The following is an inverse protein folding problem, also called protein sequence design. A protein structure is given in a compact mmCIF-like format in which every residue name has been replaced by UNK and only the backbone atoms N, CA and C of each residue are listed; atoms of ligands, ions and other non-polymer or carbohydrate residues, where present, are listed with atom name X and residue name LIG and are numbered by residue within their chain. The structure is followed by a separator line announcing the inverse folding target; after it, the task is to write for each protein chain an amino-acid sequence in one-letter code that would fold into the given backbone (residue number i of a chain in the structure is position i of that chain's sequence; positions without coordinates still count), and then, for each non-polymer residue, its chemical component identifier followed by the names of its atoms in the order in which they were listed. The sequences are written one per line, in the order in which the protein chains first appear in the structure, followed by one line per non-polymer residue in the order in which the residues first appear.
data_IF_606258705383
#
_entry.id   IF_606258705383
#
_cell.length_a   1.000
_cell.length_b   1.000
_cell.length_c   1.000
_cell.angle_alpha   90.00
_cell.angle_beta   90.00
_cell.angle_gamma   90.00
#
_symmetry.space_group_name_H-M   'P 1'
#
loop_
_entity.id
_entity.type
_entity.pdbx_description
1 polymer ?
#
# COMPACT_ATOMS: atom_id res chain seq x y z
N UNK A 1 30.12 49.08 62.88
CA UNK A 1 28.59 48.79 62.83
C UNK A 1 27.95 49.39 61.72
N UNK A 2 27.80 48.49 61.00
CA UNK A 2 27.09 48.08 59.79
C UNK A 2 25.90 48.17 59.56
N UNK A 3 25.11 49.01 58.95
CA UNK A 3 23.62 49.32 59.37
C UNK A 3 23.24 48.21 57.93
N UNK A 4 22.32 47.16 58.31
CA UNK A 4 21.92 46.44 56.78
C UNK A 4 20.49 47.12 56.82
N UNK A 5 20.33 47.29 55.45
CA UNK A 5 19.16 47.69 54.92
C UNK A 5 18.16 46.97 54.77
N UNK A 6 17.11 47.47 55.18
CA UNK A 6 15.81 46.68 55.20
C UNK A 6 15.10 46.25 53.64
N UNK A 7 14.82 45.49 53.23
CA UNK A 7 14.19 45.60 51.96
C UNK A 7 12.69 46.64 51.59
N UNK A 8 13.07 46.94 50.86
CA UNK A 8 12.18 47.81 50.13
C UNK A 8 10.27 46.76 50.08
N UNK A 9 9.15 47.68 50.20
CA UNK A 9 8.22 46.88 50.08
C UNK A 9 7.64 46.62 48.99
N UNK A 10 8.13 47.25 48.08
CA UNK A 10 8.13 46.43 46.51
C UNK A 10 8.65 45.15 45.92
N UNK A 11 9.72 44.92 47.24
CA UNK A 11 10.69 43.74 46.74
C UNK A 11 10.13 42.63 47.66
N UNK A 12 9.49 42.71 48.56
CA UNK A 12 8.67 41.72 49.51
C UNK A 12 7.42 41.42 48.73
N UNK A 13 6.14 42.60 48.04
CA UNK A 13 5.12 42.46 47.32
C UNK A 13 5.47 41.05 46.09
N UNK A 14 7.03 41.57 44.95
CA UNK A 14 7.50 40.48 44.36
C UNK A 14 8.01 39.47 44.86
N UNK A 15 8.37 39.07 45.72
CA UNK A 15 9.25 37.82 46.69
C UNK A 15 7.77 37.04 46.95
N UNK A 16 6.26 37.62 47.43
CA UNK A 16 5.29 37.13 47.46
C UNK A 16 4.64 36.48 46.36
N UNK A 17 4.42 37.09 45.44
CA UNK A 17 4.05 36.97 43.84
C UNK A 17 4.66 35.87 43.21
N UNK A 18 6.38 35.98 43.59
CA UNK A 18 6.76 34.59 42.95
C UNK A 18 6.75 33.24 43.52
N UNK A 19 6.49 33.36 45.46
CA UNK A 19 5.62 32.18 45.67
C UNK A 19 4.72 31.92 46.20
N UNK A 20 3.88 32.21 45.61
CA UNK A 20 2.57 32.32 44.82
C UNK A 20 2.46 31.74 43.39
N UNK A 21 2.73 32.16 42.75
CA UNK A 21 3.04 31.69 41.43
C UNK A 21 3.36 30.07 41.60
N UNK A 22 5.00 30.19 42.23
CA UNK A 22 5.34 28.62 42.73
C UNK A 22 4.71 27.40 42.95
N UNK A 23 4.00 27.98 43.88
CA UNK A 23 2.92 27.09 44.88
C UNK A 23 1.73 26.68 43.74
N UNK A 24 1.22 27.61 43.19
CA UNK A 24 0.03 27.16 41.85
C UNK A 24 0.79 26.50 40.51
N UNK A 25 2.08 26.64 40.32
CA UNK A 25 2.91 25.53 39.53
C UNK A 25 2.84 24.39 39.88
N UNK A 26 3.17 24.25 41.11
CA UNK A 26 3.50 22.79 41.75
C UNK A 26 2.12 22.02 41.92
N UNK A 27 1.30 22.74 42.60
CA UNK A 27 -0.03 22.27 42.89
C UNK A 27 -0.75 22.00 40.65
N UNK A 28 -0.50 22.20 40.33
CA UNK A 28 -1.21 21.96 38.88
C UNK A 28 -0.63 21.28 38.27
N UNK A 29 1.02 20.97 38.52
CA UNK A 29 2.13 19.77 38.33
C UNK A 29 1.79 18.12 38.78
N UNK A 30 1.13 18.47 40.41
CA UNK A 30 0.49 17.08 40.98
C UNK A 30 -0.81 16.51 40.58
N UNK A 31 -1.81 17.31 39.90
CA UNK A 31 -2.97 17.21 39.48
C UNK A 31 -3.21 16.92 38.30
N UNK A 32 -2.56 16.08 37.34
CA UNK A 32 -2.56 15.24 36.24
C UNK A 32 -2.19 13.93 36.64
N UNK A 33 -2.59 13.26 36.82
CA UNK A 33 -3.05 11.58 37.20
C UNK A 33 -1.85 11.14 35.70
N UNK A 34 -0.58 10.76 36.41
CA UNK A 34 0.35 9.86 35.82
C UNK A 34 -0.64 8.89 35.03
N UNK A 35 -1.03 8.23 35.40
CA UNK A 35 -2.18 7.23 34.46
C UNK A 35 -2.30 7.97 33.15
N UNK A 36 -3.01 9.43 32.96
CA UNK A 36 -3.33 9.87 31.52
C UNK A 36 -2.03 10.47 30.70
N UNK A 37 -1.07 10.65 31.08
CA UNK A 37 0.35 10.60 30.06
C UNK A 37 0.80 9.44 30.04
N UNK A 38 0.70 8.50 30.51
CA UNK A 38 0.92 6.87 30.60
C UNK A 38 -0.14 6.30 28.93
N UNK A 39 -1.20 6.57 29.24
CA UNK A 39 -2.61 6.34 28.07
C UNK A 39 -1.83 7.69 27.03
N UNK A 40 -1.64 8.98 26.75
CA UNK A 40 -1.66 9.41 25.88
C UNK A 40 -0.17 8.96 25.32
N UNK A 41 0.46 8.69 25.99
CA UNK A 41 2.02 8.24 25.18
C UNK A 41 1.60 7.01 24.62
N UNK A 42 0.99 5.79 25.35
CA UNK A 42 0.36 4.74 24.55
C UNK A 42 -0.11 4.96 23.53
N UNK A 43 -1.00 5.86 23.24
CA UNK A 43 -1.51 6.12 21.90
C UNK A 43 -0.77 6.55 20.53
N UNK A 44 0.47 7.06 20.92
CA UNK A 44 1.20 7.41 19.64
C UNK A 44 2.31 6.34 19.18
N UNK A 45 1.80 4.89 19.90
CA UNK A 45 2.68 3.76 18.97
C UNK A 45 1.18 3.41 18.30
N UNK A 46 1.57 3.93 16.75
CA UNK A 46 0.66 3.69 15.78
C UNK A 46 1.44 2.50 15.50
N UNK A 47 1.60 1.07 15.50
CA UNK A 47 1.91 0.37 15.28
C UNK A 47 1.62 -0.02 13.77
N UNK A 48 2.62 0.40 12.34
CA UNK A 48 2.19 -0.21 11.13
C UNK A 48 2.27 -1.57 11.18
N UNK A 49 0.94 -1.69 10.65
CA UNK A 49 0.68 -3.42 11.06
C UNK A 49 1.22 -3.80 9.39
N UNK A 50 1.24 -4.98 9.20
CA UNK A 50 1.88 -5.39 7.59
C UNK A 50 0.55 -5.83 7.34
N UNK A 51 -0.17 -5.11 6.60
CA UNK A 51 -1.93 -5.66 6.54
C UNK A 51 -2.24 -6.58 5.31
N UNK A 52 -2.30 -7.59 5.93
CA UNK A 52 -3.06 -8.76 4.72
C UNK A 52 -3.64 -8.29 3.69
N UNK A 53 -2.83 -8.24 2.86
CA UNK A 53 -3.68 -7.96 1.12
C UNK A 53 -5.24 -8.23 1.20
N UNK A 54 -6.75 -7.57 1.56
CA UNK A 54 -7.39 -8.30 1.12
C UNK A 54 -8.60 -8.46 -0.16
N UNK A 55 -9.64 -9.14 -0.32
CA UNK A 55 -9.77 -9.18 -1.18
C UNK A 55 -9.07 -10.03 -2.64
N UNK A 56 -7.81 -10.95 -2.74
CA UNK A 56 -7.09 -11.00 -3.98
C UNK A 56 -7.92 -11.65 -4.51
N UNK A 57 -8.85 -12.53 -3.93
CA UNK A 57 -9.86 -13.40 -5.36
C UNK A 57 -10.83 -12.48 -5.51
N UNK A 58 -11.37 -11.09 -4.83
CA UNK A 58 -12.36 -10.49 -5.85
C UNK A 58 -11.99 -9.05 -6.78
N UNK A 59 -13.01 -8.69 -7.89
CA UNK A 59 -12.07 -7.67 -8.27
C UNK A 59 -13.77 -6.55 -8.72
N UNK A 60 -13.71 -5.77 -8.73
CA UNK A 60 -14.45 -5.13 -9.72
C UNK A 60 -14.23 -4.15 -10.95
N UNK A 61 -14.59 -4.47 -11.80
CA UNK A 61 -15.04 -4.34 -13.35
C UNK A 61 -15.77 -3.24 -13.72
N UNK A 62 -15.29 -2.30 -14.55
CA UNK A 62 -16.62 -1.55 -15.59
C UNK A 62 -17.36 -2.43 -16.31
N UNK A 63 -18.61 -2.00 -16.22
CA UNK A 63 -19.56 -2.56 -17.37
C UNK A 63 -20.31 -1.98 -17.98
N UNK A 64 -21.00 -1.94 -18.96
CA UNK A 64 -21.61 -1.23 -19.60
C UNK A 64 -23.67 -1.43 -19.45
N UNK A 65 -23.55 -2.69 -19.30
CA UNK A 65 -24.87 -3.00 -18.96
C UNK A 65 -25.05 -4.38 -18.32
N UNK A 66 -25.98 -5.07 -17.91
CA UNK A 66 -26.19 -6.53 -17.13
C UNK A 66 -26.63 -7.79 -18.24
N UNK A 67 -25.92 -7.23 -19.16
CA UNK A 67 -26.14 -8.18 -20.49
C UNK A 67 -24.98 -9.54 -20.33
N UNK A 68 -25.48 -11.06 -20.44
CA UNK A 68 -25.07 -12.06 -20.65
C UNK A 68 -23.53 -12.00 -21.15
N UNK A 69 -23.29 -11.19 -22.31
CA UNK A 69 -22.18 -11.30 -22.97
C UNK A 69 -20.86 -9.92 -22.27
N UNK A 70 -22.04 -9.09 -21.72
CA UNK A 70 -21.09 -7.82 -21.16
C UNK A 70 -20.02 -8.79 -19.49
N UNK A 71 -21.26 -9.51 -18.96
CA UNK A 71 -20.97 -10.10 -17.55
C UNK A 71 -19.50 -11.07 -18.30
N UNK A 72 -20.11 -11.73 -19.09
CA UNK A 72 -19.08 -13.04 -19.67
C UNK A 72 -17.70 -12.63 -19.80
N UNK A 73 -17.41 -11.44 -20.13
CA UNK A 73 -16.18 -9.99 -20.79
C UNK A 73 -15.83 -9.46 -19.06
N UNK A 74 -16.33 -9.08 -18.50
CA UNK A 74 -16.15 -8.72 -17.05
C UNK A 74 -15.37 -9.67 -16.22
N UNK A 75 -16.17 -10.98 -16.20
CA UNK A 75 -15.76 -12.08 -15.43
C UNK A 75 -14.24 -12.76 -16.37
N UNK A 76 -13.91 -12.43 -17.17
CA UNK A 76 -12.76 -12.86 -18.10
C UNK A 76 -11.66 -12.14 -17.91
N UNK A 77 -12.02 -10.79 -17.62
CA UNK A 77 -11.43 -9.12 -17.40
C UNK A 77 -10.70 -9.58 -15.39
N UNK A 78 -11.78 -9.69 -15.08
CA UNK A 78 -11.70 -9.93 -13.45
C UNK A 78 -10.65 -10.76 -12.96
N UNK A 79 -10.87 -11.84 -13.71
CA UNK A 79 -10.22 -13.37 -13.32
C UNK A 79 -9.01 -13.27 -13.87
N UNK A 80 -8.67 -12.66 -14.78
CA UNK A 80 -7.09 -12.30 -15.49
C UNK A 80 -6.45 -11.07 -14.17
N UNK A 81 -7.30 -9.96 -13.73
CA UNK A 81 -6.46 -9.16 -12.82
C UNK A 81 -6.22 -10.13 -11.46
N UNK A 82 -7.13 -11.04 -11.06
CA UNK A 82 -7.28 -11.65 -9.77
C UNK A 82 -5.64 -12.91 -10.12
N UNK A 83 -5.72 -13.09 -11.13
CA UNK A 83 -4.46 -14.74 -11.51
C UNK A 83 -3.57 -13.86 -11.37
N UNK A 84 -3.32 -12.28 -11.77
CA UNK A 84 -2.01 -11.84 -12.10
C UNK A 84 -1.85 -11.43 -10.64
N UNK A 85 -2.90 -10.60 -9.80
CA UNK A 85 -2.94 -10.51 -7.99
C UNK A 85 -2.15 -12.12 -7.26
N UNK A 86 -2.90 -13.31 -7.44
CA UNK A 86 -2.09 -14.43 -6.72
C UNK A 86 -1.23 -15.06 -7.08
N UNK A 87 -0.81 -14.90 -8.34
CA UNK A 87 0.84 -15.00 -8.43
C UNK A 87 1.59 -13.99 -8.98
N UNK A 88 1.40 -12.75 -8.47
CA UNK A 88 2.49 -11.73 -8.66
C UNK A 88 2.73 -11.45 -10.03
N UNK A 89 3.06 -12.32 -10.52
CA UNK A 89 3.83 -12.14 -12.24
C UNK A 89 2.73 -12.23 -13.44
N UNK A 90 2.64 -11.05 -14.34
CA UNK A 90 1.80 -11.31 -15.82
C UNK A 90 2.21 -12.13 -16.43
N UNK A 91 3.08 -12.90 -16.70
CA UNK A 91 3.79 -13.93 -17.74
C UNK A 91 3.23 -15.48 -17.76
N UNK A 92 2.45 -15.41 -16.20
CA UNK A 92 1.38 -16.63 -16.17
C UNK A 92 0.20 -16.80 -16.57
N UNK A 93 -0.20 -15.27 -17.52
CA UNK A 93 -1.12 -15.03 -18.24
C UNK A 93 -1.31 -16.31 -19.86
N UNK A 94 -0.32 -16.56 -20.36
CA UNK A 94 0.14 -16.78 -21.30
C UNK A 94 0.20 -18.42 -20.87
N UNK A 95 -0.26 -18.92 -19.75
CA UNK A 95 0.33 -20.37 -19.03
C UNK A 95 -1.15 -21.13 -19.96
N UNK A 96 -0.99 -22.39 -20.55
CA UNK A 96 -2.08 -23.16 -21.35
C UNK A 96 -3.26 -23.16 -19.92
N UNK A 97 -3.34 -23.59 -18.75
CA UNK A 97 -4.06 -23.98 -17.81
C UNK A 97 -4.69 -22.30 -17.63
N UNK A 98 -3.68 -21.64 -17.45
CA UNK A 98 -4.43 -19.91 -16.94
C UNK A 98 -5.60 -19.66 -18.40
N UNK A 99 -5.14 -19.76 -19.74
CA UNK A 99 -5.49 -19.45 -21.06
C UNK A 99 -6.86 -20.34 -21.02
N UNK A 100 -7.28 -21.56 -20.47
CA UNK A 100 -8.07 -22.16 -20.44
C UNK A 100 -9.25 -21.83 -19.36
N UNK A 101 -8.64 -21.45 -17.96
CA UNK A 101 -9.40 -21.37 -16.96
C UNK A 101 -9.96 -19.42 -17.45
N UNK A 102 -9.68 -18.88 -18.01
CA UNK A 102 -9.97 -17.40 -18.54
C UNK A 102 -10.97 -17.44 -19.45
N UNK A 103 -11.14 -18.95 -20.31
CA UNK A 103 -12.18 -18.86 -21.44
C UNK A 103 -13.59 -19.33 -20.45
N UNK A 104 -12.75 -20.35 -19.56
CA UNK A 104 -14.00 -20.77 -18.18
C UNK A 104 -14.24 -19.28 -17.45
N UNK A 105 -13.95 -18.54 -17.52
CA UNK A 105 -14.02 -17.77 -16.20
C UNK A 105 -15.33 -18.16 -15.18
N UNK A 106 -16.60 -18.37 -15.97
CA UNK A 106 -17.48 -18.10 -15.15
C UNK A 106 -17.42 -19.27 -13.93
N UNK A 107 -16.96 -20.55 -14.23
CA UNK A 107 -17.04 -21.64 -13.47
C UNK A 107 -16.61 -21.57 -12.09
N UNK A 108 -15.67 -20.21 -11.91
CA UNK A 108 -14.84 -19.87 -10.77
C UNK A 108 -15.72 -18.73 -9.84
N UNK A 109 -16.47 -18.42 -10.46
CA UNK A 109 -17.52 -17.34 -10.05
C UNK A 109 -17.96 -17.78 -8.79
N UNK A 110 -18.12 -17.52 -7.24
CA UNK A 110 -18.68 -17.90 -6.72
C UNK A 110 -19.83 -17.01 -6.19
N UNK A 111 -19.44 -15.42 -6.08
CA UNK A 111 -20.67 -14.19 -5.55
C UNK A 111 -20.00 -13.34 -6.94
N UNK A 112 -21.16 -12.32 -7.02
CA UNK A 112 -21.24 -11.03 -7.78
C UNK A 112 -22.55 -10.07 -7.50
N UNK A 113 -21.71 -9.20 -7.43
CA UNK A 113 -22.73 -7.53 -6.94
C UNK A 113 -22.55 -6.56 -7.68
N UNK A 114 -23.79 -5.81 -8.18
CA UNK A 114 -23.78 -4.85 -9.06
C UNK A 114 -23.65 -3.26 -8.14
N UNK A 115 -22.99 -1.95 -8.74
CA UNK A 115 -22.79 -0.96 -8.11
C UNK A 115 -22.80 -0.01 -9.13
N UNK A 116 -23.32 1.32 -9.00
CA UNK A 116 -23.39 2.25 -9.52
C UNK A 116 -22.82 3.53 -8.85
N UNK A 117 -21.87 3.79 -9.79
CA UNK A 117 -21.34 5.50 -8.97
C UNK A 117 -21.63 6.11 -9.93
N UNK A 118 -21.28 8.12 -9.45
CA UNK A 118 -21.60 9.06 -10.05
C UNK A 118 -19.98 9.33 -10.15
N UNK A 119 -19.73 9.09 -11.36
CA UNK A 119 -18.17 9.55 -12.27
C UNK A 119 -18.38 11.45 -12.00
N UNK A 120 -17.77 11.84 -11.43
CA UNK A 120 -17.46 13.23 -12.16
C UNK A 120 -16.26 13.26 -13.47
N UNK A 121 -16.17 13.43 -14.48
CA UNK A 121 -15.26 13.48 -15.33
C UNK A 121 -14.61 15.05 -15.82
N UNK A 122 -13.17 13.73 -14.87
CA UNK A 122 -12.00 14.82 -14.52
C UNK A 122 -11.54 15.30 -15.96
N UNK A 123 -11.79 16.32 -16.35
CA UNK A 123 -11.41 17.03 -18.00
C UNK A 123 -9.61 16.76 -17.99
N UNK A 124 -9.68 15.71 -18.64
CA UNK A 124 -7.58 15.57 -19.18
C UNK A 124 -8.03 16.96 -20.18
N UNK A 125 -7.20 17.88 -19.62
CA UNK A 125 -6.52 18.60 -20.13
C UNK A 125 -5.37 18.81 -21.02
N UNK A 126 -5.52 18.23 -22.43
CA UNK A 126 -4.35 17.90 -22.87
C UNK A 126 -5.39 17.34 -24.78
N UNK A 127 -5.97 18.06 -25.70
CA UNK A 127 -5.48 17.93 -26.82
C UNK A 127 -5.84 19.34 -27.53
N UNK A 128 -4.92 20.12 -27.88
CA UNK A 128 -4.94 21.22 -28.96
C UNK A 128 -5.00 20.43 -30.66
N UNK A 129 -6.43 19.86 -31.22
CA UNK A 129 -5.51 19.38 -32.23
C UNK A 129 -6.35 21.36 -33.19
N UNK A 130 -5.72 21.40 -34.41
CA UNK A 130 -5.69 22.18 -35.08
C UNK A 130 -7.14 22.58 -35.45
N UNK A 131 -7.71 23.47 -35.66
CA UNK A 131 -9.07 24.13 -35.71
C UNK A 131 -9.04 24.12 -37.78
N UNK A 132 -9.70 22.97 -37.86
CA UNK A 132 -10.29 22.61 -39.16
C UNK A 132 -11.00 23.75 -39.63
N UNK A 133 -11.13 25.06 -40.51
CA UNK A 133 -12.27 25.89 -40.56
C UNK A 133 -13.24 24.65 -41.65
N UNK A 134 -14.45 24.79 -41.26
CA UNK A 134 -15.99 24.80 -41.92
C UNK A 134 -16.63 25.31 -42.73
N UNK A 135 -16.53 25.31 -43.69
CA UNK A 135 -16.81 26.52 -45.02
C UNK A 135 -18.91 26.54 -44.52
N UNK A 136 -18.92 28.25 -44.66
CA UNK A 136 -19.77 28.85 -45.07
C UNK A 136 -20.92 28.16 -45.60
N UNK A 137 -22.25 27.89 -44.75
CA UNK A 137 -23.56 27.81 -45.61
C UNK A 137 -24.25 28.53 -45.47
N UNK A 138 -24.95 28.92 -46.72
CA UNK A 138 -25.69 30.07 -47.15
C UNK A 138 -27.02 29.87 -46.13
N UNK A 139 -27.35 30.89 -45.51
CA UNK A 139 -28.96 31.05 -44.48
C UNK A 139 -29.88 31.92 -45.24
N UNK A 140 -30.53 31.73 -46.24
CA UNK A 140 -31.63 31.98 -46.55
C UNK A 140 -32.64 32.71 -45.62
N UNK A 141 -32.81 34.00 -45.77
CA UNK A 141 -33.83 34.90 -45.06
C UNK A 141 -35.23 34.52 -45.63
N UNK A 142 -36.17 33.47 -44.57
CA UNK A 142 -37.48 34.01 -44.69
C UNK A 142 -37.81 34.90 -43.68
N UNK A 143 -38.56 36.25 -44.22
CA UNK A 143 -39.26 36.80 -42.83
C UNK A 143 -40.62 36.17 -42.85
N UNK A 144 -41.04 36.08 -41.23
CA UNK A 144 -42.20 36.19 -40.63
C UNK A 144 -42.20 36.95 -40.15
N UNK A 145 -43.12 38.28 -39.52
CA UNK A 145 -43.24 39.39 -38.49
C UNK A 145 -44.25 38.65 -37.70
N UNK A 146 -43.47 38.95 -36.25
CA UNK A 146 -44.15 39.63 -35.03
C UNK A 146 -43.83 38.27 -33.76
N UNK A 147 -43.25 39.07 -33.27
CA UNK A 147 -43.16 39.25 -31.68
C UNK A 147 -42.48 39.97 -31.01
N UNK A 148 -42.95 40.99 -30.15
CA UNK A 148 -42.23 41.89 -28.45
C UNK A 148 -41.18 41.54 -28.45
N UNK A 149 -40.25 42.77 -28.04
CA UNK A 149 -38.79 42.76 -27.91
C UNK A 149 -38.47 42.05 -26.21
N UNK A 150 -37.74 41.44 -26.04
CA UNK A 150 -36.80 41.23 -25.31
C UNK A 150 -35.41 40.80 -25.89
N UNK A 151 -34.38 41.79 -25.52
CA UNK A 151 -32.86 41.85 -25.64
C UNK A 151 -32.43 40.39 -25.23
N UNK A 152 -31.78 39.86 -25.66
CA UNK A 152 -30.53 38.78 -25.14
C UNK A 152 -29.73 39.68 -24.19
N UNK A 153 -29.71 39.41 -23.08
CA UNK A 153 -28.42 39.72 -22.30
C UNK A 153 -27.49 39.34 -22.51
N UNK A 154 -26.16 39.96 -23.33
CA UNK A 154 -24.91 39.16 -23.76
C UNK A 154 -24.30 38.64 -22.88
N UNK A 155 -24.16 38.39 -21.42
CA UNK A 155 -23.81 38.46 -20.23
C UNK A 155 -24.14 37.06 -19.46
N UNK A 156 -25.07 36.45 -20.42
CA UNK A 156 -25.64 34.76 -19.47
C UNK A 156 -24.77 33.69 -20.28
N UNK A 157 -23.40 33.61 -19.62
CA UNK A 157 -22.73 32.38 -19.79
C UNK A 157 -23.71 31.42 -19.23
N UNK A 158 -24.14 30.39 -19.96
CA UNK A 158 -24.49 29.12 -19.78
C UNK A 158 -23.80 28.17 -19.19
N UNK A 159 -24.06 28.48 -17.55
CA UNK A 159 -23.18 27.73 -16.87
C UNK A 159 -23.59 25.60 -17.27
N UNK A 160 -22.61 25.53 -18.08
CA UNK A 160 -22.95 24.22 -18.63
C UNK A 160 -22.73 23.06 -16.93
N UNK A 161 -23.69 22.78 -16.91
CA UNK A 161 -23.84 21.87 -15.70
C UNK A 161 -22.59 20.90 -15.94
N UNK A 162 -21.77 19.88 -14.92
CA UNK A 162 -20.77 18.99 -15.53
C UNK A 162 -21.88 17.93 -15.93
N UNK A 163 -21.65 17.77 -16.71
CA UNK A 163 -22.66 16.17 -16.98
C UNK A 163 -22.03 14.85 -16.31
N UNK A 164 -22.71 14.74 -15.28
CA UNK A 164 -22.48 13.38 -14.15
C UNK A 164 -22.55 12.13 -15.28
N UNK A 165 -21.68 11.77 -15.11
CA UNK A 165 -21.91 10.22 -15.73
C UNK A 165 -22.40 8.97 -14.68
N UNK A 166 -23.07 8.31 -14.89
CA UNK A 166 -23.42 7.13 -14.19
C UNK A 166 -22.51 6.16 -14.32
N UNK A 167 -21.64 5.84 -14.34
CA UNK A 167 -21.12 4.29 -14.37
C UNK A 167 -21.20 3.28 -13.33
N UNK A 168 -21.16 1.95 -14.12
CA UNK A 168 -21.41 0.60 -13.52
C UNK A 168 -20.59 -0.10 -13.56
N UNK A 169 -20.65 -0.63 -12.40
CA UNK A 169 -19.67 -1.66 -11.85
C UNK A 169 -20.20 -3.09 -11.44
N UNK A 170 -19.49 -4.11 -11.88
CA UNK A 170 -19.72 -5.75 -11.32
C UNK A 170 -18.60 -6.05 -10.68
N UNK A 171 -18.23 -6.19 -9.17
CA UNK A 171 -17.52 -7.16 -8.49
C UNK A 171 -18.18 -8.30 -8.86
N UNK A 172 -16.73 -9.12 -8.44
CA UNK A 172 -16.95 -10.57 -9.16
C UNK A 172 -16.18 -10.89 -7.89
N UNK A 173 -16.83 -12.20 -7.07
CA UNK A 173 -15.82 -13.00 -6.31
C UNK A 173 -15.92 -14.13 -6.93
N UNK A 174 -14.21 -14.69 -6.70
CA UNK A 174 -14.21 -16.08 -7.29
C UNK A 174 -13.45 -16.42 -5.95
N UNK A 175 -13.78 -17.92 -6.15
CA UNK A 175 -13.54 -18.83 -5.15
C UNK A 175 -12.11 -19.69 -5.59
N UNK A 176 -11.26 -19.12 -4.07
CA UNK A 176 -10.28 -19.52 -3.79
C UNK A 176 -9.99 -20.48 -3.92
N UNK A 177 -10.64 -21.52 -3.21
CA UNK A 177 -10.04 -23.04 -3.61
C UNK A 177 -9.76 -23.51 -4.79
N UNK A 178 -11.17 -23.27 -5.98
CA UNK A 178 -9.87 -23.66 -7.07
C UNK A 178 -9.62 -23.04 -8.03
N UNK A 179 -9.54 -21.33 -8.24
CA UNK A 179 -7.65 -21.09 -8.09
C UNK A 179 -6.34 -21.63 -7.66
N UNK A 180 -6.53 -22.05 -6.72
CA UNK A 180 -5.34 -22.39 -5.78
C UNK A 180 -4.99 -23.89 -6.43
N UNK A 181 -6.01 -24.47 -6.77
CA UNK A 181 -6.05 -26.03 -7.34
C UNK A 181 -5.56 -25.94 -8.40
N UNK A 182 -6.51 -24.84 -9.70
CA UNK A 182 -5.71 -24.85 -10.88
C UNK A 182 -4.20 -24.27 -10.95
N UNK A 183 -3.98 -23.53 -10.37
CA UNK A 183 -2.72 -22.99 -10.09
C UNK A 183 -1.55 -24.17 -9.71
N UNK A 184 -2.23 -24.95 -8.68
CA UNK A 184 -1.22 -25.96 -7.76
C UNK A 184 -1.00 -26.60 -9.45
N UNK A 185 -2.11 -27.57 -10.11
CA UNK A 185 -2.47 -28.71 -11.09
C UNK A 185 -1.03 -28.17 -12.38
N UNK A 186 -1.47 -26.49 -12.66
CA UNK A 186 -0.41 -25.91 -13.73
C UNK A 186 1.31 -26.02 -12.73
N UNK A 187 1.24 -26.33 -11.61
CA UNK A 187 2.73 -25.85 -11.14
C UNK A 187 3.13 -25.06 -11.29
N UNK A 188 2.33 -23.81 -11.32
CA UNK A 188 2.10 -22.25 -11.00
C UNK A 188 2.26 -21.50 -9.58
N UNK A 189 3.05 -20.43 -8.89
CA UNK A 189 3.19 -20.66 -7.89
C UNK A 189 2.21 -19.40 -7.26
N UNK A 190 1.71 -19.84 -6.16
CA UNK A 190 0.96 -18.38 -5.85
C UNK A 190 1.88 -17.87 -4.31
N UNK A 191 1.43 -16.65 -4.49
CA UNK A 191 1.72 -15.55 -3.52
C UNK A 191 0.43 -15.18 -2.85
N UNK A 192 0.77 -15.74 -1.51
CA UNK A 192 -0.30 -15.29 -0.32
C UNK A 192 -0.51 -13.97 -0.07
N UNK A 193 -1.33 -13.80 1.08
CA UNK A 193 -2.20 -12.75 1.28
C UNK A 193 -1.26 -11.67 2.29
N UNK A 194 -0.19 -12.78 2.59
CA UNK A 194 0.88 -12.01 3.67
C UNK A 194 2.39 -11.44 2.85
N UNK A 195 2.01 -10.27 2.22
CA UNK A 195 2.62 -9.48 1.59
C UNK A 195 3.84 -8.88 1.98
N UNK A 196 5.01 -8.72 1.39
CA UNK A 196 5.76 -7.60 2.00
C UNK A 196 5.56 -5.50 1.39
N UNK A 197 5.83 -4.96 2.73
CA UNK A 197 5.45 -3.67 2.40
C UNK A 197 6.65 -3.32 1.62
N UNK A 198 6.32 -2.30 0.66
CA UNK A 198 7.40 -1.44 -0.02
C UNK A 198 7.05 -0.36 0.12
N UNK A 199 8.07 0.50 1.06
CA UNK A 199 8.60 2.09 0.91
C UNK A 199 8.52 2.22 -0.44
N UNK A 200 8.03 3.95 -0.56
CA UNK A 200 8.88 4.18 -1.68
C UNK A 200 9.47 5.85 -2.07
N UNK A 201 10.38 6.08 -1.64
CA UNK A 201 11.15 7.40 -1.93
C UNK A 201 11.52 7.75 -2.99
N UNK A 202 10.78 8.63 -3.96
CA UNK A 202 11.38 9.18 -5.01
C UNK A 202 11.84 10.77 -4.64
N UNK A 203 12.80 11.44 -5.84
CA UNK A 203 13.18 12.71 -5.95
C UNK A 203 13.04 13.15 -7.36
N UNK A 204 12.74 14.03 -7.65
CA UNK A 204 12.47 14.39 -9.06
C UNK A 204 13.18 15.73 -9.31
N UNK A 205 13.85 15.89 -10.06
CA UNK A 205 14.75 17.06 -10.96
C UNK A 205 13.74 17.46 -12.02
N UNK A 206 13.61 19.14 -11.37
CA UNK A 206 12.89 19.99 -13.20
C UNK A 206 13.54 20.28 -13.90
N UNK A 207 13.31 20.86 -15.44
CA UNK A 207 14.21 21.73 -16.47
C UNK A 207 15.08 22.39 -15.68
N UNK A 208 14.58 22.75 -14.54
CA UNK A 208 15.89 24.31 -14.07
C UNK A 208 16.90 23.39 -13.44
N UNK A 209 17.30 22.22 -12.95
CA UNK A 209 17.50 21.42 -12.28
C UNK A 209 17.58 21.38 -10.61
N UNK A 210 16.59 22.04 -10.16
CA UNK A 210 15.65 22.22 -9.08
C UNK A 210 15.45 20.66 -8.61
N UNK A 211 15.52 20.32 -7.33
CA UNK A 211 15.25 19.08 -7.07
C UNK A 211 14.17 18.76 -5.71
N UNK A 212 13.48 18.09 -5.50
CA UNK A 212 12.17 17.71 -4.71
C UNK A 212 12.35 16.27 -4.46
N UNK A 213 11.46 16.31 -3.04
CA UNK A 213 10.64 14.80 -3.32
C UNK A 213 9.23 14.73 -3.41
N UNK A 214 8.89 13.85 -4.25
CA UNK A 214 7.87 13.22 -4.19
C UNK A 214 6.66 13.46 -3.03
N UNK A 215 5.61 14.65 -3.51
CA UNK A 215 4.38 14.72 -2.38
C UNK A 215 3.31 14.75 -3.02
N UNK A 216 2.08 14.13 -2.42
CA UNK A 216 0.68 13.98 -3.25
C UNK A 216 0.24 15.88 -3.70
N UNK A 217 0.79 16.42 -2.62
CA UNK A 217 0.18 17.75 -3.08
C UNK A 217 1.04 18.03 -4.62
N UNK A 218 2.02 17.62 -5.03
CA UNK A 218 2.69 18.29 -6.43
C UNK A 218 2.72 17.09 -7.46
N UNK A 219 2.49 15.87 -7.00
CA UNK A 219 2.88 14.24 -7.87
C UNK A 219 1.45 13.72 -7.85
N UNK A 220 0.47 14.07 -7.64
CA UNK A 220 -0.36 13.19 -7.00
C UNK A 220 -0.83 12.30 -8.25
N UNK A 221 -0.76 12.30 -9.58
CA UNK A 221 -0.82 11.83 -10.78
C UNK A 221 0.04 10.44 -10.84
N UNK A 222 1.77 10.82 -10.45
CA UNK A 222 2.35 9.82 -10.30
C UNK A 222 2.13 8.61 -8.71
N UNK A 223 1.86 9.42 -7.90
CA UNK A 223 1.52 8.26 -6.90
C UNK A 223 -0.10 7.78 -7.28
N UNK A 224 -1.17 7.97 -8.01
CA UNK A 224 -2.45 7.26 -8.47
C UNK A 224 -2.00 6.44 -8.58
N UNK A 225 -1.04 6.44 -9.98
CA UNK A 225 -0.54 5.46 -10.92
C UNK A 225 0.42 4.07 -10.50
N UNK A 226 1.23 4.66 -9.21
CA UNK A 226 1.40 3.50 -8.71
C UNK A 226 0.62 2.92 -7.25
N UNK A 227 -0.70 3.63 -6.39
CA UNK A 227 -1.35 3.28 -6.25
C UNK A 227 -2.19 1.68 -7.36
N UNK A 228 -2.91 2.57 -8.12
CA UNK A 228 -3.38 1.41 -8.99
C UNK A 228 -2.77 0.39 -9.32
N UNK A 229 -1.69 0.43 -9.64
CA UNK A 229 -0.84 -0.70 -10.10
C UNK A 229 -0.22 -1.49 -8.66
N UNK A 230 -0.61 -1.28 -7.81
CA UNK A 230 -0.32 -1.82 -6.65
C UNK A 230 -1.55 -2.23 -6.16
N UNK A 231 -2.33 -1.98 -5.95
CA UNK A 231 -3.60 -2.96 -5.95
C UNK A 231 -4.28 -3.88 -7.41
N UNK A 232 -4.11 -3.27 -8.44
CA UNK A 232 -4.05 -4.41 -9.25
C UNK A 232 -2.94 -5.79 -8.97
N UNK A 233 -1.89 -5.93 -8.55
CA UNK A 233 -0.79 -6.46 -7.77
C UNK A 233 -0.91 -6.67 -6.78
N UNK A 234 -1.61 -6.49 -5.93
CA UNK A 234 -1.92 -6.94 -4.17
C UNK A 234 -0.80 -6.83 -3.61
N UNK A 235 0.22 -5.36 -3.86
CA UNK A 235 1.77 -5.27 -3.11
C UNK A 235 1.27 -4.40 -2.31
N UNK A 236 1.53 -4.16 -0.86
CA UNK A 236 1.26 -3.09 -0.12
C UNK A 236 2.56 -2.00 -0.28
N UNK A 237 2.07 -0.70 -0.46
CA UNK A 237 2.91 0.47 -0.88
C UNK A 237 2.90 1.22 0.47
N UNK A 238 3.84 1.69 0.76
CA UNK A 238 3.80 3.32 1.63
C UNK A 238 4.64 4.23 0.85
N UNK A 239 4.26 5.54 1.46
CA UNK A 239 4.77 6.46 1.12
C UNK A 239 5.58 7.41 2.01
N UNK A 240 6.46 8.10 2.33
CA UNK A 240 7.06 8.73 3.39
C UNK A 240 5.93 9.81 3.45
N UNK A 241 5.48 10.25 4.78
CA UNK A 241 5.06 11.36 5.08
C UNK A 241 5.60 12.64 4.97
N UNK A 242 7.00 13.27 4.56
CA UNK A 242 7.39 14.31 4.46
C UNK A 242 7.15 15.37 5.58
N UNK A 243 6.91 14.65 6.91
CA UNK A 243 6.93 15.30 8.00
C UNK A 243 8.46 16.39 8.34
N UNK A 244 8.73 17.00 9.20
CA UNK A 244 9.89 17.55 9.76
C UNK A 244 11.02 16.47 10.11
N UNK A 245 11.09 15.23 10.52
CA UNK A 245 11.87 14.44 10.85
C UNK A 245 11.82 14.11 9.40
N UNK A 246 11.58 13.55 8.80
CA UNK A 246 12.21 13.16 7.43
C UNK A 246 13.07 14.11 6.82
N UNK A 247 12.11 15.12 6.49
CA UNK A 247 13.13 16.16 5.85
C UNK A 247 14.70 16.57 6.52
N UNK A 248 14.28 16.21 7.87
CA UNK A 248 15.69 16.49 8.58
C UNK A 248 16.85 15.62 8.45
N UNK A 249 16.50 14.28 8.08
CA UNK A 249 17.13 12.97 8.22
C UNK A 249 17.66 13.07 7.12
N UNK A 250 16.54 12.68 6.16
CA UNK A 250 16.87 12.33 4.14
C UNK A 250 16.47 13.97 3.82
N UNK A 251 17.31 14.59 2.83
CA UNK A 251 17.11 15.60 1.87
C UNK A 251 17.27 15.10 1.04
N UNK A 252 16.17 15.48 -0.46
CA UNK A 252 16.04 15.50 -1.67
C UNK A 252 17.53 15.07 -2.36
N UNK A 253 18.88 15.66 -2.16
CA UNK A 253 20.04 15.31 -2.69
C UNK A 253 20.76 14.02 -2.03
N UNK A 254 20.01 13.32 -1.03
CA UNK A 254 21.05 11.90 -0.36
C UNK A 254 19.68 11.01 -1.07
N UNK A 255 18.19 11.05 -1.56
CA UNK A 255 17.45 10.57 -2.29
C UNK A 255 17.92 10.41 -3.62
N UNK A 256 18.30 11.32 -4.08
CA UNK A 256 18.99 11.74 -5.42
C UNK A 256 20.34 10.71 -5.44
N UNK A 257 20.97 11.03 -4.89
CA UNK A 257 22.14 10.20 -4.96
C UNK A 257 22.35 8.89 -4.60
N UNK A 258 20.48 8.39 -3.98
CA UNK A 258 20.74 6.94 -3.99
C UNK A 258 21.74 6.26 -2.91
N UNK A 259 21.93 7.46 -1.75
CA UNK A 259 22.58 7.11 -0.68
C UNK A 259 21.48 6.17 0.24
N UNK A 260 22.45 4.76 0.27
CA UNK A 260 21.70 3.64 0.98
C UNK A 260 21.65 3.59 2.24
N UNK A 261 22.66 4.02 2.81
CA UNK A 261 22.80 3.87 4.49
C UNK A 261 21.25 5.09 5.23
N UNK A 262 21.70 6.51 4.46
CA UNK A 262 20.88 7.50 4.80
C UNK A 262 19.43 7.24 4.30
N UNK A 263 19.06 6.67 3.03
CA UNK A 263 17.62 6.19 3.12
C UNK A 263 17.23 4.81 3.88
N UNK A 264 17.85 4.00 3.94
CA UNK A 264 17.66 2.77 4.90
C UNK A 264 17.43 3.55 6.74
N UNK A 265 18.35 4.52 6.92
CA UNK A 265 17.60 5.09 8.75
C UNK A 265 16.40 5.77 8.61
N UNK A 266 16.84 6.65 7.38
CA UNK A 266 15.27 7.40 7.46
C UNK A 266 13.56 6.29 7.05
N UNK A 267 13.52 5.21 6.74
CA UNK A 267 13.17 4.01 6.58
C UNK A 267 12.53 3.47 7.53
N UNK A 268 13.13 3.06 8.71
CA UNK A 268 12.86 2.54 9.67
C UNK A 268 12.04 2.76 10.87
N UNK A 269 11.62 4.39 10.40
CA UNK A 269 10.05 4.67 11.12
C UNK A 269 8.76 4.15 10.70
N UNK A 270 8.80 3.83 9.40
CA UNK A 270 8.44 3.24 8.36
C UNK A 270 7.75 1.70 8.33
N UNK A 271 8.94 1.23 9.35
CA UNK A 271 8.96 -0.45 9.64
C UNK A 271 8.24 -1.02 7.90
N UNK A 272 8.72 -0.38 6.77
CA UNK A 272 8.58 -1.24 5.64
C UNK A 272 9.36 -2.35 5.69
N UNK A 273 9.12 -3.86 5.05
CA UNK A 273 10.19 -4.84 4.68
C UNK A 273 11.05 -4.50 3.31
N UNK A 274 10.74 -3.81 2.78
CA UNK A 274 11.32 -3.06 1.29
C UNK A 274 11.43 -1.57 1.00
N UNK A 275 12.50 -0.77 0.35
CA UNK A 275 12.19 0.33 0.16
C UNK A 275 13.02 0.09 -1.56
N UNK A 276 11.83 0.92 -2.47
CA UNK A 276 12.40 1.22 -3.44
C UNK A 276 12.61 2.68 -3.61
N UNK A 277 13.61 3.28 -3.97
CA UNK A 277 14.38 4.56 -4.09
C UNK A 277 14.12 4.55 -5.65
N UNK A 278 13.52 5.86 -6.11
CA UNK A 278 13.58 6.52 -7.67
C UNK A 278 14.37 7.73 -7.73
N UNK A 279 14.91 8.10 -8.65
CA UNK A 279 15.10 9.42 -9.25
C UNK A 279 14.60 9.60 -10.56
N UNK A 280 14.27 10.32 -10.71
CA UNK A 280 13.59 10.99 -12.52
C UNK A 280 14.22 12.65 -12.76
N UNK A 281 14.14 12.65 -13.95
CA UNK A 281 14.60 14.19 -14.46
C UNK A 281 13.97 13.87 -15.76
N UNK A 282 13.14 14.63 -16.43
CA UNK A 282 13.40 15.23 -17.72
C UNK A 282 14.37 15.86 -18.80
N UNK A 283 14.39 15.03 -19.64
CA UNK A 283 15.92 15.78 -20.97
C UNK A 283 15.08 17.13 -21.57
N UNK A 284 15.54 17.77 -22.63
CA UNK A 284 15.24 18.28 -23.39
C UNK A 284 14.54 18.70 -24.05
N UNK A 285 14.71 16.65 -24.85
CA UNK A 285 13.91 15.95 -25.64
C UNK A 285 12.67 15.82 -25.47
N UNK A 286 11.94 15.86 -23.95
CA UNK A 286 11.11 15.07 -23.44
C UNK A 286 11.01 14.21 -22.87
N UNK A 287 12.69 13.38 -22.47
CA UNK A 287 12.46 11.42 -22.47
C UNK A 287 12.74 12.14 -20.97
N UNK A 288 12.41 10.58 -19.99
CA UNK A 288 12.26 10.40 -18.96
C UNK A 288 13.09 9.41 -18.79
N UNK A 289 14.69 9.99 -17.88
CA UNK A 289 15.27 8.91 -17.32
C UNK A 289 15.43 9.24 -16.05
N UNK A 290 16.39 8.50 -15.50
CA UNK A 290 16.26 8.11 -13.48
C UNK A 290 17.18 6.73 -13.41
N UNK A 291 17.26 6.72 -12.39
CA UNK A 291 18.39 5.34 -11.66
C UNK A 291 16.76 5.13 -10.79
N UNK A 292 16.83 3.61 -9.99
CA UNK A 292 16.11 3.25 -9.18
C UNK A 292 16.88 2.17 -8.64
N UNK A 293 16.73 2.19 -7.18
CA UNK A 293 17.71 1.15 -6.17
C UNK A 293 16.53 0.43 -5.54
N UNK A 294 16.74 -0.60 -5.39
CA UNK A 294 15.67 -1.64 -4.49
C UNK A 294 16.32 -1.81 -3.12
N UNK A 295 15.93 -2.19 -2.14
CA UNK A 295 16.59 -2.39 -0.74
C UNK A 295 15.67 -3.88 -0.08
N UNK A 296 16.05 -4.80 -0.27
CA UNK A 296 15.49 -5.59 0.48
C UNK A 296 16.11 -6.93 0.96
N UNK A 297 15.65 -7.72 2.20
CA UNK A 297 17.04 -8.51 2.83
C UNK A 297 18.19 -8.10 3.15
N UNK A 298 19.20 -6.93 3.03
CA UNK A 298 19.88 -6.72 2.98
C UNK A 298 20.78 -6.61 1.79
N UNK A 299 19.98 -6.83 0.97
CA UNK A 299 20.92 -6.71 -0.37
C UNK A 299 20.35 -5.48 -1.54
N UNK A 300 21.10 -5.09 -2.54
CA UNK A 300 20.79 -4.04 -2.90
C UNK A 300 20.85 -3.71 -4.50
N UNK A 301 19.90 -3.50 -5.00
CA UNK A 301 19.47 -3.67 -6.33
C UNK A 301 19.19 -2.16 -7.10
N UNK A 302 20.41 -1.81 -7.75
CA UNK A 302 20.47 -0.67 -9.14
C UNK A 302 20.37 -1.01 -10.14
N UNK A 303 19.43 0.07 -10.93
CA UNK A 303 18.81 -0.55 -12.51
C UNK A 303 18.48 0.75 -12.80
N UNK A 304 18.78 1.21 -14.47
CA UNK A 304 17.75 2.14 -14.77
C UNK A 304 16.66 2.11 -15.48
N UNK A 305 16.31 3.41 -15.54
CA UNK A 305 14.77 3.74 -16.21
C UNK A 305 15.02 4.61 -17.55
N UNK A 306 14.04 4.10 -18.49
CA UNK A 306 13.74 5.13 -19.58
C UNK A 306 12.80 5.09 -20.42
N UNK A 307 12.03 6.39 -20.92
CA UNK A 307 11.05 6.07 -21.02
C UNK A 307 10.62 7.35 -22.06
N UNK A 308 9.85 7.62 -22.81
CA UNK A 308 9.09 8.73 -23.65
C UNK A 308 8.13 9.00 -22.70
N UNK A 309 7.01 7.79 -21.79
CA UNK A 309 5.61 8.01 -21.33
C UNK A 309 5.80 7.42 -20.01
N UNK A 310 4.98 8.08 -18.84
CA UNK A 310 5.50 8.23 -17.37
C UNK A 310 4.93 7.23 -17.14
N UNK A 311 4.14 6.62 -17.50
CA UNK A 311 3.17 5.22 -17.51
C UNK A 311 4.50 3.93 -17.51
N UNK A 312 4.76 3.86 -18.90
CA UNK A 312 5.86 3.05 -18.93
C UNK A 312 7.30 2.86 -18.18
N UNK A 313 7.63 4.25 -17.79
CA UNK A 313 8.73 4.70 -16.78
C UNK A 313 8.38 3.84 -15.55
N UNK A 314 7.47 4.53 -14.87
CA UNK A 314 6.57 3.88 -13.75
C UNK A 314 6.56 2.26 -13.59
N UNK A 315 5.93 1.64 -14.96
CA UNK A 315 5.72 0.33 -14.61
C UNK A 315 7.00 -0.59 -15.03
N UNK A 316 7.72 -0.70 -15.87
CA UNK A 316 9.09 -1.41 -15.30
C UNK A 316 9.63 -1.55 -14.43
N UNK A 317 9.99 -0.69 -13.12
CA UNK A 317 11.07 -0.73 -12.31
C UNK A 317 9.52 -1.39 -11.23
N UNK A 318 8.20 -0.87 -10.79
CA UNK A 318 7.05 -1.59 -10.28
C UNK A 318 7.24 -2.84 -10.43
N UNK A 319 7.03 -3.54 -11.62
CA UNK A 319 6.83 -5.02 -12.44
C UNK A 319 8.12 -6.02 -11.65
N UNK A 320 9.28 -5.15 -12.28
CA UNK A 320 10.93 -6.03 -11.41
C UNK A 320 10.87 -6.07 -10.22
N UNK A 321 10.06 -4.90 -9.09
CA UNK A 321 10.24 -5.56 -7.74
C UNK A 321 9.19 -6.54 -7.59
N UNK A 322 7.99 -6.33 -7.89
CA UNK A 322 6.67 -7.28 -7.87
C UNK A 322 7.40 -8.74 -8.42
N UNK A 323 7.82 -8.83 -9.21
CA UNK A 323 8.39 -10.28 -9.89
C UNK A 323 9.48 -10.50 -8.67
N UNK A 324 10.51 -9.76 -8.26
CA UNK A 324 11.38 -10.16 -7.37
C UNK A 324 11.10 -10.54 -5.99
N UNK A 325 9.66 -9.89 -5.74
CA UNK A 325 9.41 -9.72 -3.93
C UNK A 325 7.93 -11.58 -4.22
N UNK A 326 7.25 -11.67 -5.43
CA UNK A 326 6.86 -12.79 -5.55
C UNK A 326 7.62 -14.04 -5.82
N UNK A 327 8.92 -13.84 -6.51
CA UNK A 327 9.88 -15.55 -6.55
C UNK A 327 10.21 -15.56 -5.04
N UNK A 328 10.37 -14.65 -4.45
CA UNK A 328 11.17 -15.17 -2.76
C UNK A 328 9.77 -15.72 -1.79
N UNK A 329 8.96 -15.08 -2.33
CA UNK A 329 7.77 -15.46 -1.22
C UNK A 329 6.49 -16.47 -1.76
N UNK A 330 6.72 -16.30 -3.41
CA UNK A 330 5.67 -17.04 -3.70
C UNK A 330 5.82 -18.48 -3.38
N UNK A 331 4.52 -20.27 -3.12
CA UNK A 331 5.06 -20.91 -2.88
C UNK A 331 4.27 -21.89 -4.34
N UNK A 332 5.09 -23.06 -4.51
CA UNK A 332 5.01 -23.95 -5.23
C UNK A 332 3.86 -24.89 -4.46
N UNK A 333 2.71 -24.80 -4.93
CA UNK A 333 1.45 -25.73 -4.24
C UNK A 333 2.01 -27.30 -5.04
N UNK A 334 2.19 -28.48 -4.08
CA UNK A 334 2.17 -29.70 -4.03
C UNK A 334 3.27 -30.15 -4.18
N UNK A 335 4.66 -29.09 -3.72
CA UNK A 335 6.13 -29.51 -3.64
C UNK A 335 6.17 -30.29 -2.03
N UNK A 336 6.68 -31.84 -2.87
CA UNK A 336 6.37 -33.25 -1.71
C UNK A 336 7.64 -32.87 -0.82
N UNK A 337 8.02 -31.12 -0.13
CA UNK A 337 8.87 -31.23 0.88
C UNK A 337 7.72 -31.13 1.97
N UNK A 338 7.63 -32.21 2.51
CA UNK A 338 7.00 -32.26 3.93
C UNK A 338 8.41 -32.24 5.17
N UNK A 339 8.29 -31.04 4.91
CA UNK A 339 8.96 -30.65 6.73
C UNK A 339 7.79 -29.97 7.71
N UNK A 340 8.38 -30.58 9.01
CA UNK A 340 7.74 -30.39 10.22
C UNK A 340 8.44 -29.52 10.87
N UNK A 341 7.78 -28.50 11.28
CA UNK A 341 8.60 -27.39 12.68
C UNK A 341 7.75 -27.68 13.59
N UNK A 342 8.22 -27.38 14.62
CA UNK A 342 7.35 -26.87 16.15
C UNK A 342 8.02 -25.46 15.91
N UNK A 343 6.65 -24.69 16.04
CA UNK A 343 6.61 -23.27 16.37
C UNK A 343 6.21 -22.91 17.73
N UNK A 344 7.05 -22.43 18.55
CA UNK A 344 6.68 -22.24 20.28
C UNK A 344 6.13 -20.83 19.90
N UNK A 345 4.96 -20.21 20.96
CA UNK A 345 4.39 -18.97 21.26
C UNK A 345 4.45 -18.98 22.49
N UNK A 346 5.01 -18.27 22.97
CA UNK A 346 4.90 -17.52 24.27
C UNK A 346 4.39 -16.86 24.39
N UNK A 347 2.98 -16.14 25.59
CA UNK A 347 2.13 -15.03 25.54
C UNK A 347 0.93 -15.40 25.53
N UNK A 348 0.30 -16.45 25.17
CA UNK A 348 -0.91 -17.08 24.95
C UNK A 348 -1.70 -17.16 26.31
N UNK A 349 -2.63 -16.07 26.61
CA UNK A 349 -3.38 -15.89 27.81
C UNK A 349 -4.70 -16.55 28.15
N UNK A 350 -5.32 -17.07 26.79
CA UNK A 350 -6.73 -17.27 26.91
C UNK A 350 -6.94 -17.94 25.49
N UNK A 351 -8.32 -18.24 25.52
CA UNK A 351 -8.45 -19.27 24.78
C UNK A 351 -8.88 -18.62 23.53
N UNK A 352 -9.16 -17.24 23.50
CA UNK A 352 -8.87 -16.31 22.51
C UNK A 352 -7.56 -16.16 21.61
N UNK A 353 -6.33 -16.00 22.45
CA UNK A 353 -4.94 -15.55 21.90
C UNK A 353 -4.89 -17.17 20.88
N UNK A 354 -5.50 -18.29 21.63
CA UNK A 354 -5.25 -19.74 20.83
C UNK A 354 -5.51 -20.07 19.69
N UNK A 355 -7.21 -19.16 19.41
CA UNK A 355 -7.91 -19.72 18.46
C UNK A 355 -7.50 -18.89 17.53
N UNK A 356 -6.83 -17.07 18.12
CA UNK A 356 -6.47 -16.12 17.00
C UNK A 356 -5.28 -16.75 16.17
N UNK A 357 -4.28 -17.59 17.16
CA UNK A 357 -3.02 -17.60 16.51
C UNK A 357 -3.38 -19.30 15.70
N UNK A 358 -3.54 -20.26 16.15
CA UNK A 358 -4.37 -21.43 15.03
C UNK A 358 -4.94 -20.91 13.70
N UNK A 359 -6.13 -20.19 14.04
CA UNK A 359 -6.06 -19.43 12.78
C UNK A 359 -5.00 -18.68 11.86
N UNK A 360 -4.50 -18.35 12.48
CA UNK A 360 -3.38 -17.15 11.98
C UNK A 360 -2.66 -17.92 11.37
N UNK A 361 -2.08 -18.69 11.72
CA UNK A 361 -1.08 -20.00 11.66
C UNK A 361 -1.83 -20.87 10.16
N UNK A 362 -2.75 -21.22 10.65
CA UNK A 362 -3.08 -22.25 9.65
C UNK A 362 -3.78 -21.54 8.60
N UNK A 363 -3.82 -20.44 8.23
CA UNK A 363 -4.11 -19.04 7.03
C UNK A 363 -2.90 -19.09 6.26
N UNK A 364 -1.73 -19.25 6.76
CA UNK A 364 -0.43 -19.51 6.04
C UNK A 364 -0.35 -20.03 4.80
N UNK A 365 -0.03 -19.75 3.41
CA UNK A 365 -0.51 -20.64 2.27
C UNK A 365 0.89 -21.66 2.69
N UNK A 366 2.22 -21.33 3.48
CA UNK A 366 3.13 -22.75 3.32
C UNK A 366 2.66 -23.54 4.43
N UNK A 367 1.39 -23.82 5.23
CA UNK A 367 1.48 -24.31 6.08
C UNK A 367 0.21 -25.58 6.54
N UNK A 368 0.66 -26.29 5.50
CA UNK A 368 -0.28 -27.50 5.22
C UNK A 368 -1.26 -27.95 6.30
N UNK A 369 -0.81 -28.13 7.41
CA UNK A 369 -0.97 -28.84 8.63
C UNK A 369 -0.60 -28.35 10.06
N UNK A 370 -2.02 -28.12 11.39
CA UNK A 370 -1.38 -27.16 12.85
C UNK A 370 -2.06 -28.44 13.45
N UNK A 371 -1.20 -29.02 14.44
CA UNK A 371 -1.21 -29.31 15.66
C UNK A 371 -1.08 -29.12 16.65
N UNK A 372 -1.80 -28.82 17.32
CA UNK A 372 -1.27 -28.52 18.93
C UNK A 372 -0.10 -29.53 19.59
N UNK A 373 0.96 -29.45 19.96
CA UNK A 373 2.06 -30.37 20.58
C UNK A 373 2.18 -30.31 21.91
N UNK A 374 2.08 -29.14 22.59
CA UNK A 374 2.05 -28.78 24.04
C UNK A 374 1.11 -27.55 24.20
N UNK A 375 0.85 -27.31 25.47
CA UNK A 375 0.30 -26.22 26.42
C UNK A 375 0.96 -26.37 27.67
N UNK A 376 1.68 -25.40 28.36
CA UNK A 376 2.43 -24.82 29.29
C UNK A 376 1.95 -23.65 30.01
N UNK A 377 1.24 -23.35 30.57
CA UNK A 377 0.76 -21.92 31.41
C UNK A 377 0.60 -20.99 30.07
N UNK A 378 1.45 -20.30 30.06
CA UNK A 378 1.03 -19.17 28.46
C UNK A 378 1.71 -19.64 27.44
N UNK A 379 2.39 -20.55 27.06
CA UNK A 379 3.57 -21.21 25.94
C UNK A 379 2.78 -22.36 25.45
N UNK A 380 2.68 -21.94 24.11
CA UNK A 380 1.92 -22.78 23.44
C UNK A 380 3.05 -23.49 22.39
N UNK A 381 2.71 -25.12 21.51
CA UNK A 381 3.87 -25.17 21.24
C UNK A 381 2.73 -26.13 19.85
N UNK A 382 3.19 -25.69 18.50
CA UNK A 382 2.46 -26.01 17.24
C UNK A 382 3.23 -26.93 16.46
N UNK A 383 2.82 -28.33 16.38
CA UNK A 383 3.69 -28.90 15.21
C UNK A 383 2.84 -28.44 14.00
N UNK A 384 3.70 -28.10 12.67
CA UNK A 384 3.23 -27.08 11.23
C UNK A 384 3.86 -28.74 10.52
N UNK A 385 3.03 -29.02 9.63
CA UNK A 385 3.31 -29.11 8.49
C UNK A 385 3.46 -28.28 7.27
N UNK A 386 4.63 -28.37 6.97
CA UNK A 386 4.98 -27.44 5.46
C UNK A 386 4.84 -27.73 4.26
N UNK A 387 4.40 -26.98 3.16
CA UNK A 387 4.48 -27.50 1.94
C UNK A 387 5.90 -26.78 1.33
N UNK A 388 7.01 -25.87 2.05
CA UNK A 388 7.69 -25.09 1.79
C UNK A 388 8.86 -25.10 2.33
N UNK A 389 9.94 -24.57 2.50
CA UNK A 389 11.50 -24.55 3.51
C UNK A 389 10.52 -23.60 4.59
N UNK A 390 11.09 -24.10 5.75
CA UNK A 390 11.23 -23.46 7.22
C UNK A 390 11.49 -22.22 6.68
N UNK A 391 12.45 -21.87 6.54
CA UNK A 391 13.41 -20.39 6.35
C UNK A 391 12.38 -19.71 5.70
N UNK A 392 11.66 -20.00 4.41
CA UNK A 392 10.49 -19.25 3.84
C UNK A 392 9.01 -18.53 5.35
N UNK A 393 8.77 -20.16 6.04
CA UNK A 393 8.08 -19.42 7.02
C UNK A 393 8.19 -18.41 7.84
N UNK A 394 9.85 -18.97 8.39
CA UNK A 394 10.33 -17.60 9.59
C UNK A 394 10.17 -16.40 8.68
N UNK A 395 10.80 -16.02 7.60
CA UNK A 395 10.30 -15.09 7.13
C UNK A 395 8.95 -14.56 6.63
N UNK A 396 8.47 -15.59 6.62
CA UNK A 396 6.71 -15.30 6.20
C UNK A 396 6.51 -14.45 7.63
N UNK A 397 6.39 -15.18 8.61
CA UNK A 397 5.70 -14.34 10.11
C UNK A 397 6.73 -13.70 10.32
N UNK A 398 7.80 -12.80 9.91
CA UNK A 398 8.74 -11.85 10.56
C UNK A 398 7.93 -10.74 9.87
N UNK A 399 7.13 -10.99 8.65
CA UNK A 399 6.06 -9.87 8.00
C UNK A 399 5.27 -9.51 9.08
N UNK A 400 4.67 -10.24 9.45
CA UNK A 400 3.25 -10.10 10.77
C UNK A 400 3.94 -9.62 12.01
N UNK A 401 3.82 -8.72 12.52
CA UNK A 401 4.42 -8.28 13.85
C UNK A 401 3.22 -8.76 15.04
N UNK A 402 2.22 -9.13 14.95
CA UNK A 402 1.65 -10.12 15.91
C UNK A 402 2.76 -11.20 16.75
N UNK A 403 3.69 -11.83 15.56
CA UNK A 403 4.38 -12.68 16.49
C UNK A 403 6.22 -11.81 16.33
N UNK A 404 6.25 -11.48 17.24
CA UNK A 404 7.64 -11.34 17.56
C UNK A 404 8.78 -12.73 18.00
N UNK A 405 9.78 -12.17 16.88
CA UNK A 405 10.92 -13.57 17.15
C UNK A 405 11.58 -13.16 18.38
N UNK A 406 11.70 -14.24 19.64
CA UNK A 406 12.51 -13.98 20.63
C UNK A 406 13.83 -14.70 20.73
N UNK A 407 14.29 -15.97 19.32
CA UNK A 407 15.27 -16.43 18.99
C UNK A 407 15.67 -16.20 17.78
N UNK A 408 17.10 -15.58 17.12
CA UNK A 408 17.24 -15.77 16.04
C UNK A 408 17.21 -16.57 14.93
N UNK A 409 17.49 -16.65 13.97
CA UNK A 409 17.24 -17.36 12.62
C UNK A 409 17.95 -18.54 12.63
N UNK A 410 18.73 -18.59 13.37
CA UNK A 410 19.64 -20.08 13.76
C UNK A 410 18.64 -21.40 14.56
N UNK A 411 17.53 -20.77 14.96
CA UNK A 411 16.38 -21.69 15.66
C UNK A 411 15.90 -22.32 14.29
N UNK A 412 15.65 -21.74 13.32
CA UNK A 412 15.29 -22.98 11.94
C UNK A 412 15.87 -23.91 11.03
N UNK A 413 17.12 -23.81 11.30
CA UNK A 413 17.99 -24.68 11.65
C UNK A 413 18.01 -26.14 12.17
N UNK A 414 17.03 -26.07 13.39
CA UNK A 414 17.04 -26.74 14.65
C UNK A 414 15.70 -27.61 14.28
N UNK A 415 14.76 -26.62 13.31
CA UNK A 415 13.25 -27.28 13.35
C UNK A 415 12.48 -26.55 14.16
N UNK A 416 12.74 -25.68 15.12
CA UNK A 416 12.56 -24.93 16.29
C UNK A 416 12.22 -23.39 15.82
N UNK A 417 11.26 -23.17 15.53
CA UNK A 417 10.92 -21.66 15.84
C UNK A 417 10.14 -20.74 17.07
N UNK A 418 10.91 -19.88 17.61
CA UNK A 418 10.29 -19.54 19.37
C UNK A 418 10.01 -17.94 18.56
N UNK A 419 8.45 -17.60 19.38
CA UNK A 419 8.18 -16.59 19.20
C UNK A 419 6.84 -15.94 20.48
N UNK A 420 7.21 -14.85 20.29
CA UNK A 420 6.03 -13.76 21.36
C UNK A 420 5.13 -13.36 20.53
N UNK A 421 3.97 -13.87 21.13
CA UNK A 421 2.47 -13.33 20.64
C UNK A 421 2.03 -11.59 21.84
N UNK A 422 2.17 -10.87 20.82
CA UNK A 422 2.06 -9.57 21.41
C UNK A 422 0.13 -9.07 20.61
N UNK A 423 -0.18 -9.93 20.19
CA UNK A 423 -2.46 -8.86 20.27
C UNK A 423 -2.27 -8.90 21.61
#
# INVERSE_FOLDING_TARGET
MTVRDLPSETEIENLKYTRQMTVLLTVMLRAVPTRSVILTVLLLFSSAHGLPVAGIYSERVPVANESNAERSQAFKKALQIVLVRATGEQRYLNHPAVLEALENAQSYVEAIRYFSETVIPTSSSGETGPQQSLPEAEVQLSADENSDGLMPDPDRQEQVAPTTAEQRFIEVEFSSVLIERMLADAQIPLWDSNRPSVLIWMALQDESGSRSLMTSDINNDIIEYIQEFADARGLPVLFPVLDFEDRRNLSEDLVWRLDEQAIRTASLRYGADSILTGRLHFTSSGELVGLWQFQFQGDTEIFDGFSTDLEDYLNAPLERITARLAQYFAILPGADLAASVILRVDGISDLQDYSALVAYVGGLGLVDSVATSQVAGERLELRLGLVGDPQQLYELIALDRDLLPIESSMGVRSGLLHYRWTR
#
